data_IF_844505803132
#
_entry.id   IF_844505803132
#
_cell.length_a   1.000
_cell.length_b   1.000
_cell.length_c   1.000
_cell.angle_alpha   90.00
_cell.angle_beta   90.00
_cell.angle_gamma   90.00
#
_symmetry.space_group_name_H-M   'P 1'
#
loop_
_entity.id
_entity.type
_entity.pdbx_description
1 polymer ?
#
# COMPACT_ATOMS: atom_id res chain seq x y z
N UNK A 1 -14.56 11.53 -28.56
CA UNK A 1 -13.68 11.54 -30.06
C UNK A 1 -12.84 10.51 -29.36
N UNK A 2 -12.49 10.34 -30.96
CA UNK A 2 -11.47 8.48 -30.65
C UNK A 2 -9.92 9.01 -31.22
N UNK A 3 -8.85 8.93 -30.48
CA UNK A 3 -7.25 9.29 -30.58
C UNK A 3 -7.10 8.26 -32.05
N UNK A 4 -7.67 7.07 -32.23
CA UNK A 4 -7.15 6.04 -33.17
C UNK A 4 -7.83 6.94 -34.51
N UNK A 5 -8.77 7.23 -34.39
CA UNK A 5 -9.43 7.81 -35.60
C UNK A 5 -8.92 8.74 -36.49
N UNK A 6 -8.50 9.65 -35.12
CA UNK A 6 -7.23 11.30 -35.34
C UNK A 6 -6.57 10.76 -36.01
N UNK A 7 -5.36 9.28 -35.47
CA UNK A 7 -4.10 8.84 -35.90
C UNK A 7 -4.51 8.75 -37.26
N UNK A 8 -5.57 7.90 -37.87
CA UNK A 8 -6.04 7.13 -38.70
C UNK A 8 -5.79 8.48 -39.82
N UNK A 9 -6.46 9.66 -39.81
CA UNK A 9 -7.39 10.30 -40.27
C UNK A 9 -5.84 12.08 -40.70
N UNK A 10 -4.57 11.52 -40.02
CA UNK A 10 -3.21 12.01 -39.84
C UNK A 10 -3.41 13.42 -39.28
N UNK A 11 -4.57 13.28 -38.31
CA UNK A 11 -4.03 14.52 -37.66
C UNK A 11 -3.49 14.88 -36.22
N UNK A 12 -3.00 13.36 -35.67
CA UNK A 12 -1.78 13.25 -34.76
C UNK A 12 -0.58 12.83 -35.52
N UNK A 13 0.36 13.42 -35.25
CA UNK A 13 1.81 13.54 -36.12
C UNK A 13 2.33 11.75 -35.42
N UNK A 14 2.92 10.91 -36.40
CA UNK A 14 3.73 9.82 -36.43
C UNK A 14 5.13 9.99 -35.76
N UNK A 15 5.55 9.94 -34.42
CA UNK A 15 7.08 9.87 -34.29
C UNK A 15 8.20 9.29 -35.10
N UNK A 16 7.73 8.04 -35.72
CA UNK A 16 8.44 6.96 -36.16
C UNK A 16 9.04 6.35 -35.19
N UNK A 17 8.80 6.54 -33.76
CA UNK A 17 9.44 5.55 -32.75
C UNK A 17 8.63 4.49 -32.77
N UNK A 18 8.84 2.99 -32.07
CA UNK A 18 8.01 2.28 -32.16
C UNK A 18 7.98 1.83 -30.16
N UNK A 19 7.35 1.66 -29.41
CA UNK A 19 6.88 0.76 -28.28
C UNK A 19 6.64 -0.39 -28.08
N UNK A 20 7.62 -1.51 -27.92
CA UNK A 20 7.41 -2.34 -27.29
C UNK A 20 6.26 -2.71 -25.79
N UNK A 21 5.22 -3.66 -26.35
CA UNK A 21 4.42 -3.73 -25.35
C UNK A 21 3.85 -4.98 -25.29
N UNK A 22 3.76 -5.86 -23.97
CA UNK A 22 2.84 -6.66 -23.91
C UNK A 22 1.01 -7.13 -23.32
N UNK A 23 0.71 -7.35 -24.64
CA UNK A 23 -1.13 -6.80 -24.14
C UNK A 23 -1.63 -8.27 -24.80
N UNK A 24 -2.38 -8.76 -23.50
CA UNK A 24 -2.88 -10.24 -23.93
C UNK A 24 -2.16 -11.00 -23.78
N UNK A 25 -0.41 -11.21 -23.23
CA UNK A 25 0.15 -12.04 -23.31
C UNK A 25 1.04 -12.02 -24.92
N UNK A 26 0.90 -11.30 -25.65
CA UNK A 26 1.59 -11.12 -26.98
C UNK A 26 2.14 -9.54 -27.16
N UNK A 27 3.98 -10.06 -26.90
CA UNK A 27 4.58 -8.86 -27.78
C UNK A 27 4.03 -8.04 -28.83
N UNK A 28 4.33 -6.50 -29.05
CA UNK A 28 3.33 -6.28 -30.31
C UNK A 28 4.97 -4.62 -30.03
N UNK A 29 4.96 -4.25 -31.18
CA UNK A 29 5.73 -3.12 -31.03
C UNK A 29 4.17 -2.05 -31.81
N UNK A 30 4.26 -0.82 -30.79
CA UNK A 30 3.06 -0.40 -31.66
C UNK A 30 3.52 1.14 -31.68
N UNK A 31 2.94 2.13 -32.59
CA UNK A 31 3.51 3.68 -33.58
C UNK A 31 3.89 4.02 -32.40
N UNK A 32 4.42 5.41 -32.18
CA UNK A 32 4.27 6.11 -31.03
C UNK A 32 3.62 7.35 -32.07
N UNK A 33 3.18 8.47 -31.07
CA UNK A 33 2.44 9.80 -32.01
C UNK A 33 2.54 10.64 -30.78
N UNK A 34 2.44 11.77 -31.40
CA UNK A 34 2.87 13.23 -30.87
C UNK A 34 0.97 13.75 -30.64
N UNK A 35 0.78 13.76 -29.37
CA UNK A 35 -0.63 13.99 -29.07
C UNK A 35 -0.91 14.91 -28.27
N UNK A 36 -1.47 16.50 -28.52
CA UNK A 36 -1.72 17.27 -27.96
C UNK A 36 -2.13 17.24 -26.56
N UNK A 37 -1.67 17.81 -25.47
CA UNK A 37 -1.96 17.65 -23.94
C UNK A 37 -3.58 18.08 -23.85
N UNK A 38 -4.26 18.97 -24.23
CA UNK A 38 -5.41 18.69 -24.29
C UNK A 38 -6.34 17.73 -24.52
N UNK A 39 -6.30 16.87 -25.56
CA UNK A 39 -6.67 15.73 -25.69
C UNK A 39 -6.09 14.70 -24.56
N UNK A 40 -5.91 14.99 -23.17
CA UNK A 40 -5.38 13.72 -22.84
C UNK A 40 -6.05 13.99 -21.72
N UNK A 41 -5.74 13.06 -20.35
CA UNK A 41 -6.48 12.93 -19.14
C UNK A 41 -6.03 12.23 -18.37
N UNK A 42 -6.38 12.67 -16.99
CA UNK A 42 -5.59 11.32 -16.05
C UNK A 42 -6.31 9.88 -15.68
N UNK A 43 -6.21 8.76 -15.33
CA UNK A 43 -6.13 7.66 -14.95
C UNK A 43 -6.76 7.85 -13.97
N UNK A 44 -7.91 7.71 -12.98
CA UNK A 44 -8.91 7.89 -11.71
C UNK A 44 -8.59 6.75 -11.31
N UNK A 45 -8.01 5.76 -11.88
CA UNK A 45 -8.11 4.10 -11.40
C UNK A 45 -6.26 3.90 -10.89
N UNK A 46 -5.35 4.89 -11.38
CA UNK A 46 -4.32 4.77 -11.13
C UNK A 46 -3.73 4.42 -9.51
N UNK A 47 -2.89 3.40 -9.22
CA UNK A 47 -2.96 2.53 -8.43
C UNK A 47 -2.05 3.68 -7.21
N UNK A 48 -0.90 4.47 -7.67
CA UNK A 48 -0.53 5.92 -7.08
C UNK A 48 -1.21 6.43 -6.11
N UNK A 49 -2.23 6.99 -6.51
CA UNK A 49 -3.41 8.68 -5.94
C UNK A 49 -4.18 7.74 -5.51
N UNK A 50 -4.89 6.68 -5.30
CA UNK A 50 -5.91 5.71 -5.29
C UNK A 50 -6.63 6.64 -3.73
N UNK A 51 -5.55 6.54 -2.67
CA UNK A 51 -6.08 7.17 -1.40
C UNK A 51 -6.27 8.69 -1.34
N UNK A 52 -5.12 9.21 -2.71
CA UNK A 52 -5.51 10.76 -2.39
C UNK A 52 -6.99 11.07 -3.32
N UNK A 53 -7.12 10.36 -4.22
CA UNK A 53 -8.67 10.83 -4.63
C UNK A 53 -9.69 10.38 -4.02
N UNK A 54 -9.71 8.92 -3.38
CA UNK A 54 -10.99 8.57 -1.91
C UNK A 54 -11.07 9.39 -1.38
N UNK A 55 -9.84 10.33 -0.46
CA UNK A 55 -9.84 11.44 0.27
C UNK A 55 -10.42 12.57 -0.82
N UNK A 56 -9.90 13.47 -1.62
CA UNK A 56 -10.52 14.33 -2.07
C UNK A 56 -12.17 14.12 -2.24
N UNK A 57 -12.23 12.46 -2.64
CA UNK A 57 -14.11 12.03 -3.21
C UNK A 57 -14.78 12.45 -2.00
N UNK A 58 -13.95 11.77 -0.76
CA UNK A 58 -14.95 12.21 0.41
C UNK A 58 -15.60 13.97 1.27
N UNK A 59 -14.91 14.44 0.17
CA UNK A 59 -14.89 15.98 0.63
C UNK A 59 -15.79 16.60 -0.32
N UNK A 60 -15.98 16.23 -1.15
CA UNK A 60 -15.98 17.16 -2.92
C UNK A 60 -17.20 16.09 -3.79
N UNK A 61 -16.66 14.52 -3.35
CA UNK A 61 -17.83 14.39 -4.23
C UNK A 61 -16.97 13.47 -5.77
N UNK A 62 -17.40 12.30 -6.19
CA UNK A 62 -16.79 11.91 -7.44
C UNK A 62 -16.80 12.79 -8.75
N UNK A 63 -15.21 12.69 -9.10
CA UNK A 63 -15.59 13.23 -10.23
C UNK A 63 -15.39 12.81 -11.56
N UNK A 64 -16.16 12.74 -12.63
CA UNK A 64 -15.97 12.59 -13.63
C UNK A 64 -15.04 12.15 -14.83
N UNK A 65 -14.17 11.34 -15.30
CA UNK A 65 -12.89 12.39 -16.23
C UNK A 65 -14.00 12.34 -17.40
N UNK A 66 -13.46 13.63 -17.87
CA UNK A 66 -13.77 13.94 -18.96
C UNK A 66 -12.62 14.92 -20.13
N UNK A 67 -12.07 14.46 -21.28
CA UNK A 67 -11.48 14.83 -21.85
C UNK A 67 -11.70 16.39 -22.45
N UNK A 68 -10.87 17.24 -21.94
CA UNK A 68 -10.39 18.66 -22.22
C UNK A 68 -11.41 19.47 -20.43
N UNK A 69 -11.46 18.61 -19.43
CA UNK A 69 -11.78 18.82 -18.51
C UNK A 69 -10.68 19.86 -17.31
N UNK A 70 -10.46 20.70 -17.88
CA UNK A 70 -8.95 21.55 -17.10
C UNK A 70 -9.02 21.52 -15.74
N UNK A 71 -10.29 21.61 -15.00
CA UNK A 71 -9.94 21.22 -13.28
C UNK A 71 -10.00 19.93 -12.94
N UNK A 72 -10.57 19.10 -13.44
CA UNK A 72 -10.19 17.56 -12.99
C UNK A 72 -8.60 17.15 -13.57
N UNK A 73 -8.26 17.57 -14.44
CA UNK A 73 -6.97 17.47 -14.66
C UNK A 73 -5.91 18.51 -13.73
N UNK A 74 -6.13 19.36 -13.28
CA UNK A 74 -5.92 19.75 -12.15
C UNK A 74 -5.81 19.44 -10.97
N UNK A 75 -6.26 18.92 -10.72
CA UNK A 75 -6.56 17.96 -9.18
C UNK A 75 -6.12 16.94 -9.39
N UNK A 76 -5.36 16.10 -10.70
CA UNK A 76 -4.90 14.91 -10.14
C UNK A 76 -3.31 15.67 -10.67
N UNK A 77 -3.19 16.47 -11.31
CA UNK A 77 -1.91 16.96 -11.46
C UNK A 77 -1.07 17.35 -9.75
N UNK A 78 -2.25 18.17 -9.03
CA UNK A 78 -1.61 18.22 -7.59
C UNK A 78 -1.48 16.47 -6.71
N UNK A 79 -2.01 15.83 -7.52
CA UNK A 79 -2.19 14.53 -6.95
C UNK A 79 -0.44 13.79 -6.90
N UNK A 80 -0.37 13.76 -8.61
CA UNK A 80 0.29 13.62 -8.88
C UNK A 80 1.87 13.93 -8.67
N UNK A 81 2.07 15.15 -8.40
CA UNK A 81 3.30 16.28 -8.21
C UNK A 81 3.57 15.58 -6.65
N UNK A 82 2.18 15.89 -5.26
CA UNK A 82 2.09 15.62 -4.30
C UNK A 82 2.73 14.05 -3.89
N UNK A 83 2.20 13.28 -4.71
CA UNK A 83 2.61 11.73 -4.32
C UNK A 83 4.36 11.43 -4.10
N UNK A 84 4.80 12.46 -5.16
CA UNK A 84 6.81 12.28 -4.90
C UNK A 84 6.73 13.77 -5.56
N UNK A 85 6.87 14.54 -4.48
CA UNK A 85 7.86 16.14 -4.91
C UNK A 85 9.18 15.96 -5.66
N UNK A 86 10.08 15.36 -5.24
CA UNK A 86 11.32 15.63 -5.40
C UNK A 86 11.61 14.96 -6.98
N UNK A 87 10.89 13.18 -7.07
CA UNK A 87 10.59 12.72 -8.24
C UNK A 87 10.00 13.47 -9.51
N UNK A 88 9.39 14.44 -9.15
CA UNK A 88 8.63 15.42 -9.90
C UNK A 88 9.54 16.30 -10.48
N UNK A 89 10.22 16.92 -9.31
CA UNK A 89 11.14 17.83 -9.95
C UNK A 89 12.38 17.56 -10.77
N UNK A 90 12.70 16.09 -10.64
CA UNK A 90 13.60 15.60 -11.47
C UNK A 90 13.27 15.38 -12.52
N UNK A 91 12.19 14.83 -13.20
CA UNK A 91 11.19 14.76 -14.10
C UNK A 91 11.04 16.01 -14.90
N UNK A 92 10.50 16.81 -14.46
CA UNK A 92 10.50 18.46 -15.21
C UNK A 92 11.99 18.62 -15.81
N UNK A 93 13.10 18.76 -14.47
CA UNK A 93 14.37 19.00 -15.21
C UNK A 93 14.92 18.13 -16.29
N UNK A 94 14.87 16.91 -16.12
CA UNK A 94 15.01 16.10 -17.41
C UNK A 94 14.56 16.55 -18.52
N UNK A 95 13.07 16.45 -18.42
CA UNK A 95 12.13 16.97 -19.65
C UNK A 95 12.80 17.94 -20.67
N UNK A 96 13.01 19.25 -19.36
CA UNK A 96 13.56 20.55 -20.05
C UNK A 96 14.95 20.39 -20.81
N UNK A 97 15.87 19.40 -20.24
CA UNK A 97 17.22 19.39 -21.04
C UNK A 97 17.46 18.21 -21.64
N UNK A 98 15.85 17.19 -21.98
CA UNK A 98 16.44 16.31 -22.77
C UNK A 98 15.17 15.59 -23.86
N UNK A 99 14.13 16.44 -23.24
CA UNK A 99 12.82 16.11 -23.82
C UNK A 99 12.09 14.92 -23.37
N UNK A 100 11.06 14.67 -23.74
CA UNK A 100 10.71 13.29 -23.25
C UNK A 100 11.19 12.25 -23.99
N UNK A 101 12.01 11.00 -23.09
CA UNK A 101 13.15 10.04 -23.93
C UNK A 101 11.62 8.62 -23.68
N UNK A 102 11.16 8.25 -23.34
CA UNK A 102 10.06 7.22 -22.87
C UNK A 102 8.59 7.72 -23.33
N UNK A 103 8.20 6.88 -24.07
CA UNK A 103 6.83 7.63 -24.55
C UNK A 103 5.60 6.75 -23.90
N UNK A 104 4.59 7.45 -23.48
CA UNK A 104 3.56 7.21 -22.33
C UNK A 104 3.12 5.78 -23.28
N UNK A 105 1.53 5.47 -22.31
CA UNK A 105 0.83 5.04 -22.99
C UNK A 105 -1.09 4.92 -22.47
N UNK A 106 -1.67 5.28 -24.12
CA UNK A 106 -2.77 5.87 -23.46
C UNK A 106 -4.19 5.25 -24.23
N UNK A 107 -5.57 5.81 -23.74
CA UNK A 107 -6.56 4.56 -24.53
C UNK A 107 -6.89 5.92 -25.64
N UNK A 108 -7.89 5.16 -26.15
CA UNK A 108 -8.32 5.92 -27.40
C UNK A 108 -9.03 6.70 -26.96
N UNK A 109 -9.86 7.01 -25.67
CA UNK A 109 -10.38 8.12 -25.47
C UNK A 109 -9.49 9.18 -24.61
N UNK A 110 -8.17 9.03 -25.06
CA UNK A 110 -7.71 10.16 -24.21
C UNK A 110 -7.00 9.94 -23.03
N UNK A 111 -6.77 8.56 -21.96
CA UNK A 111 -7.15 8.25 -20.86
C UNK A 111 -5.27 8.01 -20.90
N UNK A 112 -4.52 8.83 -19.62
CA UNK A 112 -3.38 8.00 -19.89
C UNK A 112 -2.98 7.15 -19.25
N UNK A 113 -2.33 5.97 -19.26
CA UNK A 113 -2.37 4.81 -18.52
C UNK A 113 -1.34 4.69 -17.55
N UNK A 114 0.09 5.10 -18.98
CA UNK A 114 1.52 5.11 -18.23
C UNK A 114 2.15 6.24 -18.65
N UNK A 115 2.58 7.53 -17.86
CA UNK A 115 3.61 7.72 -18.19
C UNK A 115 3.01 9.86 -17.30
N UNK A 116 2.23 8.98 -16.43
CA UNK A 116 1.25 10.36 -15.91
C UNK A 116 2.03 11.23 -15.13
N UNK A 117 3.45 11.02 -14.28
CA UNK A 117 4.44 12.13 -13.75
C UNK A 117 5.18 12.83 -15.49
N UNK A 118 5.01 12.25 -16.41
CA UNK A 118 6.08 12.86 -17.31
C UNK A 118 4.85 13.98 -18.10
N UNK A 119 3.46 13.31 -18.33
CA UNK A 119 2.21 14.05 -18.29
C UNK A 119 2.07 15.52 -18.05
N UNK A 120 2.30 15.54 -16.47
CA UNK A 120 2.69 16.11 -15.52
C UNK A 120 3.52 17.51 -15.80
N UNK A 121 4.50 17.10 -15.85
CA UNK A 121 6.05 18.08 -16.12
C UNK A 121 5.95 18.73 -17.33
N UNK A 122 5.18 18.07 -18.30
CA UNK A 122 4.78 18.64 -19.44
C UNK A 122 4.17 19.61 -19.91
N UNK A 123 2.50 19.47 -18.82
CA UNK A 123 1.75 20.26 -18.66
C UNK A 123 2.30 21.36 -17.91
N UNK A 124 3.40 21.32 -16.59
CA UNK A 124 3.97 22.09 -15.96
C UNK A 124 4.83 23.35 -16.63
N UNK A 125 5.59 22.82 -17.75
CA UNK A 125 6.49 23.43 -18.77
C UNK A 125 5.60 24.02 -19.34
N UNK A 126 4.75 23.55 -20.39
CA UNK A 126 4.05 24.59 -21.50
C UNK A 126 3.21 25.48 -20.38
N UNK A 127 3.00 25.56 -19.44
CA UNK A 127 1.97 26.57 -18.32
C UNK A 127 3.50 27.80 -18.11
N UNK A 128 4.44 27.12 -17.64
CA UNK A 128 5.59 28.06 -17.58
C UNK A 128 5.99 28.89 -18.75
N UNK A 129 6.12 28.15 -19.56
CA UNK A 129 6.77 28.83 -21.05
C UNK A 129 5.95 29.39 -22.15
N UNK A 130 4.57 29.11 -21.89
CA UNK A 130 3.49 29.64 -22.90
C UNK A 130 3.96 28.62 -24.33
N UNK A 131 4.41 28.05 -24.32
CA UNK A 131 4.35 27.16 -25.69
C UNK A 131 3.49 25.61 -25.94
N UNK A 132 2.88 25.29 -26.46
CA UNK A 132 2.40 24.50 -26.66
C UNK A 132 2.84 22.94 -26.56
N UNK A 133 2.71 21.87 -25.34
CA UNK A 133 3.28 20.80 -25.49
C UNK A 133 2.72 19.51 -26.58
N UNK A 134 3.38 18.45 -26.89
CA UNK A 134 3.18 17.39 -26.27
C UNK A 134 3.35 16.04 -25.72
N UNK A 135 2.81 15.18 -25.91
CA UNK A 135 3.19 14.04 -25.24
C UNK A 135 3.09 12.94 -26.25
N UNK A 136 4.17 12.31 -26.30
CA UNK A 136 4.68 11.00 -26.75
C UNK A 136 4.15 9.68 -26.35
N UNK A 137 2.87 9.32 -27.02
CA UNK A 137 2.75 8.04 -26.69
C UNK A 137 2.10 6.88 -27.74
N UNK A 138 1.55 5.42 -27.14
CA UNK A 138 1.20 5.06 -28.03
C UNK A 138 -0.14 4.84 -27.53
N UNK A 139 -1.39 4.47 -28.51
CA UNK A 139 -2.71 5.04 -28.17
C UNK A 139 -3.01 3.31 -28.74
N UNK A 140 -3.72 2.32 -26.86
CA UNK A 140 -3.91 1.46 -27.25
C UNK A 140 -5.28 1.25 -27.50
N UNK A 141 -5.51 0.12 -28.33
CA UNK A 141 -7.02 -0.30 -28.76
C UNK A 141 -7.57 -1.20 -27.84
N UNK A 142 -7.96 -0.43 -26.31
CA UNK A 142 -8.61 -0.90 -25.40
C UNK A 142 -9.51 -0.08 -25.21
N UNK A 143 -10.43 -0.19 -24.01
CA UNK A 143 -11.20 0.77 -23.48
C UNK A 143 -12.09 -0.08 -22.04
N UNK A 144 -12.25 0.67 -21.09
CA UNK A 144 -12.60 0.19 -19.53
C UNK A 144 -14.08 0.15 -19.49
N UNK A 145 -15.06 -0.08 -20.64
CA UNK A 145 -16.27 -1.02 -21.07
C UNK A 145 -16.54 -2.10 -20.92
N UNK A 146 -15.26 -3.03 -21.07
CA UNK A 146 -15.22 -4.49 -20.96
C UNK A 146 -14.81 -4.78 -19.73
N UNK A 147 -15.08 -5.83 -19.24
CA UNK A 147 -13.84 -6.69 -18.25
C UNK A 147 -12.85 -7.06 -18.59
N UNK A 148 -12.19 -7.25 -19.61
CA UNK A 148 -11.50 -8.24 -20.68
C UNK A 148 -10.28 -6.93 -20.36
N UNK A 149 -10.87 -5.65 -21.13
CA UNK A 149 -9.95 -4.65 -21.32
C UNK A 149 -9.16 -3.73 -20.03
N UNK A 150 -10.53 -3.96 -19.19
CA UNK A 150 -10.35 -3.54 -17.59
C UNK A 150 -8.88 -4.15 -16.93
N UNK A 151 -9.28 -5.84 -16.90
CA UNK A 151 -7.95 -6.60 -16.58
C UNK A 151 -6.36 -6.36 -17.41
N UNK A 152 -6.66 -6.21 -18.60
CA UNK A 152 -5.39 -6.43 -19.60
C UNK A 152 -4.74 -4.81 -19.45
N UNK A 153 -5.59 -3.45 -19.27
CA UNK A 153 -5.40 -2.44 -18.60
C UNK A 153 -4.46 -2.36 -17.26
N UNK A 154 -5.20 -3.24 -16.47
CA UNK A 154 -4.44 -3.52 -15.35
C UNK A 154 -3.05 -4.19 -14.91
N UNK A 155 -3.42 -5.45 -15.85
CA UNK A 155 -2.13 -6.05 -16.58
C UNK A 155 -0.76 -5.08 -16.64
N UNK A 156 -1.28 -4.52 -17.53
CA UNK A 156 -0.17 -3.15 -18.09
C UNK A 156 0.49 -2.43 -17.04
N UNK A 157 -1.19 -1.89 -16.72
CA UNK A 157 -0.37 -1.08 -15.36
C UNK A 157 0.90 -1.74 -14.55
N UNK A 158 0.21 -3.16 -14.15
CA UNK A 158 1.20 -3.46 -13.16
C UNK A 158 2.74 -3.50 -13.58
N UNK A 159 2.81 -4.19 -14.90
CA UNK A 159 3.96 -4.24 -15.79
C UNK A 159 5.06 -3.26 -16.06
N UNK A 160 4.08 -2.51 -16.20
CA UNK A 160 4.73 -1.02 -16.89
C UNK A 160 5.36 -0.50 -15.73
N UNK A 161 4.81 -0.23 -14.13
CA UNK A 161 4.81 0.08 -13.05
C UNK A 161 5.61 0.02 -11.87
N UNK A 162 6.11 -1.41 -12.40
CA UNK A 162 6.35 -3.01 -11.30
C UNK A 162 7.48 -3.91 -11.65
N UNK A 163 7.53 -3.90 -12.98
CA UNK A 163 7.90 -4.91 -13.92
C UNK A 163 9.46 -4.07 -14.52
N UNK A 164 9.40 -2.71 -14.41
CA UNK A 164 11.16 -2.21 -15.11
C UNK A 164 11.78 -2.20 -13.55
N UNK A 165 12.80 -1.94 -14.37
CA UNK A 165 14.39 -1.62 -13.15
C UNK A 165 14.52 -0.25 -12.55
N UNK A 166 13.51 0.90 -12.85
CA UNK A 166 13.54 2.14 -12.05
C UNK A 166 12.36 2.42 -11.58
N UNK A 167 12.48 1.60 -10.18
CA UNK A 167 11.14 1.99 -9.29
C UNK A 167 11.63 2.83 -8.52
N UNK A 168 9.92 4.27 -8.99
CA UNK A 168 9.63 5.11 -8.31
C UNK A 168 9.07 4.30 -6.74
N UNK A 169 9.48 4.70 -5.56
CA UNK A 169 9.01 3.68 -4.18
C UNK A 169 7.65 3.64 -4.21
N UNK A 170 6.59 3.21 -4.36
CA UNK A 170 4.92 3.40 -4.29
C UNK A 170 4.64 3.67 -2.44
N UNK A 171 3.83 4.06 -2.11
CA UNK A 171 3.43 4.46 -0.70
C UNK A 171 2.98 2.98 -0.54
N UNK A 172 3.45 2.49 0.77
CA UNK A 172 3.42 1.31 1.34
C UNK A 172 1.69 0.59 1.38
N UNK A 173 0.65 1.70 1.70
CA UNK A 173 -0.39 1.70 2.04
C UNK A 173 -0.79 1.53 0.36
N UNK A 174 -0.69 2.61 -0.32
CA UNK A 174 -1.30 2.64 -1.48
C UNK A 174 -0.93 1.29 -2.75
N UNK A 175 0.14 0.70 -2.11
CA UNK A 175 0.27 -0.67 -2.81
C UNK A 175 -0.59 -1.92 -1.76
N UNK A 176 -0.86 -1.44 -0.74
CA UNK A 176 -1.39 -2.41 -0.41
C UNK A 176 -2.68 -1.79 -0.45
N UNK A 177 -3.27 -1.05 -0.62
CA UNK A 177 -4.81 -0.77 -1.25
C UNK A 177 -4.86 -1.38 -2.37
N UNK A 178 -3.97 -1.22 -3.40
CA UNK A 178 -4.08 -1.21 -5.00
C UNK A 178 -4.16 -2.99 -5.24
N UNK A 179 -3.41 -4.09 -4.43
CA UNK A 179 -2.97 -5.02 -4.16
C UNK A 179 -4.86 -5.82 -3.93
N UNK A 180 -5.39 -5.50 -2.81
CA UNK A 180 -6.60 -5.34 -2.21
C UNK A 180 -7.72 -5.32 -3.19
N UNK A 181 -7.64 -4.21 -3.51
CA UNK A 181 -8.35 -3.93 -4.48
C UNK A 181 -8.99 -4.49 -5.63
N UNK A 182 -7.68 -4.75 -6.41
CA UNK A 182 -7.94 -5.15 -7.59
C UNK A 182 -8.18 -6.72 -7.60
N UNK A 183 -7.64 -7.57 -6.30
CA UNK A 183 -7.91 -9.06 -5.85
C UNK A 183 -9.18 -9.26 -5.34
N UNK A 184 -9.80 -8.31 -4.30
CA UNK A 184 -10.45 -8.54 -3.54
C UNK A 184 -12.22 -7.81 -3.67
N UNK A 185 -11.84 -6.65 -4.48
CA UNK A 185 -13.17 -5.73 -4.76
C UNK A 185 -13.47 -5.70 -6.08
N UNK A 186 -12.44 -5.45 -7.06
CA UNK A 186 -12.93 -5.47 -8.22
C UNK A 186 -12.87 -6.62 -9.38
N UNK A 187 -12.27 -7.67 -7.95
CA UNK A 187 -12.10 -9.17 -8.85
C UNK A 187 -11.48 -9.70 -10.10
N UNK A 188 -10.29 -8.72 -10.65
CA UNK A 188 -10.30 -8.42 -11.93
C UNK A 188 -8.77 -9.96 -12.08
N UNK A 189 -8.44 -10.36 -11.28
CA UNK A 189 -7.54 -10.99 -11.19
C UNK A 189 -6.93 -11.60 -9.67
N UNK A 190 -6.59 -13.05 -9.61
CA UNK A 190 -5.92 -13.95 -8.69
C UNK A 190 -4.43 -13.19 -8.47
N UNK A 191 -4.28 -14.08 -7.25
CA UNK A 191 -3.03 -13.76 -6.57
C UNK A 191 -1.83 -14.13 -8.05
N UNK A 192 -2.59 -15.05 -7.95
CA UNK A 192 -0.75 -15.77 -9.21
C UNK A 192 -0.76 -15.09 -10.16
N UNK A 193 -2.56 -14.29 -10.80
CA UNK A 193 -2.14 -13.67 -12.15
C UNK A 193 -1.60 -12.19 -12.04
N UNK A 194 -1.68 -11.54 -10.71
CA UNK A 194 -1.12 -10.36 -10.31
C UNK A 194 0.52 -10.84 -9.99
N UNK A 195 1.02 -11.80 -9.31
CA UNK A 195 2.14 -12.29 -9.23
C UNK A 195 2.81 -11.70 -10.74
N UNK A 196 2.28 -12.59 -11.53
CA UNK A 196 2.75 -12.58 -12.99
C UNK A 196 2.60 -11.14 -13.73
N UNK A 197 1.81 -10.37 -13.82
CA UNK A 197 1.88 -8.91 -14.03
C UNK A 197 2.65 -7.99 -13.51
N UNK A 198 2.98 -8.13 -11.73
CA UNK A 198 3.54 -7.08 -11.47
C UNK A 198 4.95 -7.75 -11.66
N UNK A 199 5.64 -8.43 -11.97
CA UNK A 199 6.64 -9.43 -11.70
C UNK A 199 7.62 -9.90 -10.07
N UNK A 200 6.49 -10.14 -9.72
CA UNK A 200 6.57 -10.57 -8.27
C UNK A 200 7.14 -12.16 -8.29
N UNK A 201 8.09 -12.29 -7.41
CA UNK A 201 8.93 -13.81 -7.81
C UNK A 201 7.82 -14.43 -6.51
N UNK A 202 7.28 -14.75 -6.06
CA UNK A 202 6.01 -15.57 -5.27
C UNK A 202 4.54 -14.71 -4.88
N UNK A 203 3.96 -15.53 -4.23
CA UNK A 203 2.65 -15.17 -4.09
C UNK A 203 2.35 -14.46 -2.24
N UNK A 204 3.74 -14.87 -1.71
CA UNK A 204 3.61 -14.70 -0.12
C UNK A 204 3.65 -13.48 0.11
N UNK A 205 4.09 -12.24 -0.66
CA UNK A 205 4.37 -11.20 -0.38
C UNK A 205 2.28 -10.34 -0.59
N UNK A 206 2.06 -10.95 -2.06
CA UNK A 206 0.77 -10.23 -2.31
C UNK A 206 -0.14 -11.49 -1.03
N UNK A 207 0.23 -12.41 -0.30
CA UNK A 207 -1.01 -12.88 0.40
C UNK A 207 -0.84 -11.99 1.73
N UNK A 208 0.37 -11.39 2.21
CA UNK A 208 1.03 -10.57 3.01
C UNK A 208 -0.08 -9.01 2.82
N UNK A 209 0.11 -8.84 1.73
CA UNK A 209 -0.67 -7.68 1.79
C UNK A 209 -2.20 -7.42 1.73
N UNK A 210 -2.42 -8.61 1.32
CA UNK A 210 -3.92 -8.64 1.56
C UNK A 210 -4.41 -8.87 2.89
N UNK A 211 -3.45 -9.23 3.96
CA UNK A 211 -4.02 -9.20 5.22
C UNK A 211 -3.81 -8.26 5.65
N UNK A 212 -2.52 -7.42 5.20
CA UNK A 212 -2.57 -6.07 5.74
C UNK A 212 -3.74 -5.25 5.46
N UNK A 213 -4.41 -5.08 4.35
CA UNK A 213 -5.53 -4.57 4.10
C UNK A 213 -6.73 -4.39 4.57
N UNK A 214 -6.59 -6.10 5.00
CA UNK A 214 -8.01 -6.64 6.17
C UNK A 214 -7.82 -6.22 7.41
N UNK A 215 -6.37 -6.07 8.26
CA UNK A 215 -6.09 -5.06 9.49
C UNK A 215 -6.61 -3.50 9.30
N UNK A 216 -5.84 -3.23 8.12
CA UNK A 216 -6.44 -1.50 7.62
C UNK A 216 -8.01 -1.20 7.88
N UNK A 217 -8.59 -2.26 6.76
CA UNK A 217 -10.12 -2.38 6.77
C UNK A 217 -10.70 -2.00 8.05
N UNK A 218 -10.67 -3.72 9.05
CA UNK A 218 -10.75 -3.63 10.66
C UNK A 218 -10.89 -2.32 11.51
N UNK A 219 -9.63 -1.54 11.52
CA UNK A 219 -8.95 -0.28 11.63
C UNK A 219 -10.06 0.72 11.33
N UNK A 220 -10.16 0.86 10.27
CA UNK A 220 -11.18 1.70 9.76
C UNK A 220 -12.28 2.01 10.28
N UNK A 221 -12.81 0.46 10.51
CA UNK A 221 -14.24 -0.16 10.91
C UNK A 221 -14.55 0.38 12.46
N UNK A 222 -13.47 0.53 13.05
CA UNK A 222 -13.51 0.73 14.38
C UNK A 222 -13.55 2.56 14.34
N UNK A 223 -12.81 2.92 13.76
CA UNK A 223 -12.38 4.25 14.04
C UNK A 223 -13.66 5.64 13.06
N UNK A 224 -14.20 5.02 12.04
CA UNK A 224 -14.55 5.45 11.44
C UNK A 224 -16.08 4.44 10.63
N UNK A 225 -16.78 4.28 11.48
CA UNK A 225 -18.10 2.92 11.01
C UNK A 225 -18.61 3.45 10.11
N UNK A 226 -18.94 4.89 9.89
CA UNK A 226 -20.20 5.34 8.87
C UNK A 226 -19.26 4.63 7.19
N UNK A 227 -20.12 4.22 6.37
CA UNK A 227 -19.91 4.04 4.89
C UNK A 227 -19.37 2.67 4.38
N UNK A 228 -18.16 2.82 3.29
CA UNK A 228 -17.36 2.02 3.09
C UNK A 228 -15.98 2.02 3.61
N UNK A 229 -14.81 1.18 4.71
CA UNK A 229 -13.85 1.44 4.74
C UNK A 229 -12.95 1.25 3.52
N UNK A 230 -13.49 0.87 2.73
CA UNK A 230 -12.48 1.04 1.26
C UNK A 230 -12.40 2.16 0.69
N UNK A 231 -13.38 3.31 1.24
CA UNK A 231 -13.42 4.58 0.65
C UNK A 231 -12.79 5.28 1.34
N UNK A 232 -12.38 4.69 2.54
CA UNK A 232 -11.60 5.90 3.55
C UNK A 232 -10.08 4.88 3.79
N UNK A 233 -9.81 4.03 2.99
CA UNK A 233 -8.22 4.06 3.00
C UNK A 233 -7.10 4.84 3.00
N UNK A 234 -7.58 6.14 2.86
CA UNK A 234 -6.66 7.19 3.19
C UNK A 234 -6.08 7.53 4.61
N UNK A 235 -7.33 7.14 5.45
CA UNK A 235 -6.98 7.31 7.16
C UNK A 235 -6.20 6.61 7.20
N UNK A 236 -5.35 5.49 7.02
CA UNK A 236 -4.07 4.85 6.99
C UNK A 236 -3.52 5.41 6.61
N UNK A 237 -3.07 5.93 5.69
CA UNK A 237 -1.73 6.64 4.61
C UNK A 237 -1.93 8.11 5.86
N UNK A 238 -3.11 8.67 6.27
CA UNK A 238 -2.49 9.74 6.74
C UNK A 238 -2.20 9.76 8.52
N UNK A 239 -2.63 8.57 8.90
CA UNK A 239 -1.61 7.61 10.37
C UNK A 239 -0.98 7.03 10.50
N UNK A 240 0.20 6.94 8.93
CA UNK A 240 1.60 6.32 8.99
C UNK A 240 0.86 5.14 9.68
N UNK A 241 0.01 4.21 9.28
CA UNK A 241 -0.29 2.67 9.91
C UNK A 241 0.37 1.84 9.33
N UNK A 242 1.47 1.82 8.09
CA UNK A 242 2.16 0.62 7.07
C UNK A 242 2.87 0.29 8.15
N UNK A 243 3.84 0.90 8.90
CA UNK A 243 5.11 0.03 9.54
C UNK A 243 3.99 -0.28 11.20
N UNK A 244 3.36 0.21 12.27
CA UNK A 244 2.56 -0.55 12.77
C UNK A 244 1.72 -1.53 12.27
N UNK A 245 0.94 -1.72 11.41
CA UNK A 245 0.26 -2.83 10.88
C UNK A 245 1.01 -3.90 10.46
N UNK A 246 2.14 -3.56 9.60
CA UNK A 246 3.23 -4.65 9.26
C UNK A 246 3.87 -5.19 10.36
N UNK A 247 4.03 -4.96 11.34
CA UNK A 247 4.30 -5.21 12.96
C UNK A 247 3.99 -6.37 13.15
N UNK A 248 2.83 -6.22 13.20
CA UNK A 248 1.78 -6.98 13.90
C UNK A 248 1.05 -8.29 13.27
N UNK A 249 1.11 -8.36 12.18
CA UNK A 249 0.04 -8.90 11.29
C UNK A 249 0.98 -10.34 11.35
N UNK A 250 2.21 -10.96 11.48
CA UNK A 250 2.30 -12.17 11.08
C UNK A 250 1.58 -12.86 12.72
N UNK A 251 1.74 -12.38 13.04
CA UNK A 251 1.70 -12.65 14.74
C UNK A 251 0.04 -12.64 14.75
N UNK A 252 -0.57 -11.77 14.71
CA UNK A 252 -2.49 -11.71 14.73
C UNK A 252 -2.59 -12.91 13.27
N UNK A 253 -2.38 -13.23 12.48
CA UNK A 253 -2.69 -14.05 11.66
C UNK A 253 -2.89 -16.11 12.35
N UNK A 254 -1.28 -15.60 12.72
CA UNK A 254 -0.87 -17.63 13.75
C UNK A 254 -2.32 -17.53 15.08
N UNK A 255 -2.81 -16.24 15.29
CA UNK A 255 -3.73 -16.35 16.82
C UNK A 255 -4.53 -17.49 16.34
N UNK A 256 -4.95 -18.49 16.88
CA UNK A 256 -5.97 -19.61 16.79
C UNK A 256 -7.00 -19.64 17.69
N UNK A 257 -7.38 -18.34 18.48
CA UNK A 257 -7.70 -18.48 19.75
C UNK A 257 -9.12 -17.89 19.38
N UNK A 258 -10.21 -18.41 20.05
CA UNK A 258 -11.40 -17.85 20.12
C UNK A 258 -11.68 -16.36 20.33
N UNK A 259 -10.61 -15.76 20.77
CA UNK A 259 -10.61 -14.05 20.64
C UNK A 259 -9.53 -13.78 20.04
N UNK A 260 -9.95 -14.04 18.70
CA UNK A 260 -8.45 -13.61 17.31
C UNK A 260 -9.66 -12.41 17.08
N UNK A 261 -10.51 -12.07 17.11
CA UNK A 261 -11.26 -10.74 17.20
C UNK A 261 -11.15 -9.97 17.67
N UNK A 262 -11.34 -9.82 19.29
CA UNK A 262 -11.04 -8.91 20.82
C UNK A 262 -9.77 -8.33 20.42
N UNK A 263 -8.74 -9.39 20.38
CA UNK A 263 -7.66 -9.22 20.37
C UNK A 263 -7.03 -8.18 18.73
N UNK A 264 -7.80 -8.20 17.71
CA UNK A 264 -7.49 -7.42 17.15
C UNK A 264 -8.42 -6.15 17.20
N UNK A 265 -9.38 -6.22 17.64
CA UNK A 265 -9.90 -4.65 18.13
C UNK A 265 -8.91 -4.06 19.19
N UNK A 266 -8.82 -4.63 20.41
CA UNK A 266 -7.62 -4.29 21.60
C UNK A 266 -6.51 -3.29 20.87
N UNK A 267 -5.62 -4.54 20.04
CA UNK A 267 -4.74 -4.00 19.39
C UNK A 267 -5.04 -2.75 18.56
N UNK A 268 -5.94 -2.54 17.79
CA UNK A 268 -5.73 -1.69 17.00
C UNK A 268 -6.50 -0.56 17.39
N UNK A 269 -7.50 -0.59 18.20
CA UNK A 269 -7.79 0.66 19.66
C UNK A 269 -6.57 0.92 20.43
N UNK A 270 -5.59 0.62 20.98
CA UNK A 270 -4.59 0.43 20.95
C UNK A 270 -3.57 1.55 20.43
N UNK A 271 -3.96 0.73 18.87
CA UNK A 271 -2.52 1.57 17.94
C UNK A 271 -3.46 3.13 17.66
N UNK A 272 -5.03 3.45 17.85
CA UNK A 272 -5.05 4.52 17.74
C UNK A 272 -5.11 5.42 18.12
N UNK A 273 -4.92 5.07 20.08
CA UNK A 273 -4.92 5.73 21.09
C UNK A 273 -3.36 6.25 21.12
N UNK A 274 -2.74 5.52 20.29
CA UNK A 274 -0.35 5.55 20.48
C UNK A 274 -0.97 7.14 19.93
N UNK A 275 -2.02 7.22 18.49
CA UNK A 275 -1.67 8.31 17.48
C UNK A 275 -2.19 9.65 18.07
N UNK A 276 -2.81 9.71 19.79
CA UNK A 276 -3.46 10.75 20.16
C UNK A 276 -2.27 10.95 21.36
N UNK A 277 -2.01 10.23 22.17
CA UNK A 277 -1.20 10.18 23.42
C UNK A 277 0.47 10.93 23.04
N UNK A 278 1.14 11.55 23.42
CA UNK A 278 2.37 12.01 23.00
C UNK A 278 3.19 10.86 23.94
N UNK A 279 3.94 10.22 23.40
CA UNK A 279 4.65 9.42 23.69
C UNK A 279 6.12 9.13 23.29
N UNK A 280 7.23 8.70 24.11
CA UNK A 280 8.51 8.98 24.37
C UNK A 280 9.06 7.77 22.69
N UNK A 281 8.01 6.42 22.60
CA UNK A 281 7.79 5.56 21.49
C UNK A 281 6.93 6.03 19.97
N UNK A 282 7.51 5.68 18.95
CA UNK A 282 6.66 6.15 17.81
C UNK A 282 5.99 4.11 17.85
N UNK A 283 4.86 4.22 17.84
CA UNK A 283 3.51 3.42 17.28
C UNK A 283 4.16 2.08 16.73
N UNK A 284 5.21 2.20 15.91
CA UNK A 284 5.63 1.17 15.30
C UNK A 284 6.55 0.30 16.55
N UNK A 285 7.00 0.74 17.63
CA UNK A 285 7.75 0.79 18.19
C UNK A 285 7.16 -0.04 19.83
N UNK A 286 6.16 0.49 19.88
CA UNK A 286 4.61 0.37 20.84
C UNK A 286 4.25 -1.17 20.38
N UNK A 287 4.00 -1.31 18.91
CA UNK A 287 3.16 -2.53 18.59
C UNK A 287 4.31 -4.10 18.29
N UNK A 288 5.58 -3.17 18.19
CA UNK A 288 6.84 -4.27 18.46
C UNK A 288 7.03 -4.78 19.74
N UNK A 289 7.16 -3.79 20.85
CA UNK A 289 6.98 -4.25 21.97
C UNK A 289 5.89 -4.91 22.16
N UNK A 290 4.46 -4.71 21.97
CA UNK A 290 3.36 -4.89 22.53
C UNK A 290 3.13 -6.64 22.06
N UNK A 291 3.81 -6.92 20.78
CA UNK A 291 3.58 -8.17 20.06
C UNK A 291 4.66 -9.02 20.77
N UNK A 292 5.75 -8.89 21.36
CA UNK A 292 6.89 -9.35 21.64
C UNK A 292 6.61 -10.18 23.30
N UNK A 293 6.04 -8.80 24.14
CA UNK A 293 5.48 -9.36 25.31
C UNK A 293 4.42 -9.92 25.66
N UNK A 294 3.36 -9.22 24.85
CA UNK A 294 1.88 -9.96 25.39
C UNK A 294 1.58 -10.74 24.52
N UNK A 295 1.15 -10.50 23.07
CA UNK A 295 0.72 -11.28 21.86
C UNK A 295 1.39 -12.87 22.08
N UNK A 296 2.72 -12.77 21.99
CA UNK A 296 3.78 -14.01 21.97
C UNK A 296 2.88 -14.94 23.27
N UNK A 297 2.45 -14.24 24.35
CA UNK A 297 2.26 -15.35 25.57
C UNK A 297 0.99 -15.27 25.71
N UNK A 298 0.66 -16.41 25.91
CA UNK A 298 -0.91 -16.70 26.07
C UNK A 298 -1.25 -16.23 27.29
N UNK A 299 -1.18 -16.52 28.22
CA UNK A 299 -1.20 -15.78 29.97
C UNK A 299 -1.64 -14.42 29.97
N UNK A 300 -0.58 -13.72 29.34
CA UNK A 300 -0.43 -12.45 29.32
C UNK A 300 -1.19 -11.63 28.60
N UNK A 301 -1.61 -12.49 27.29
CA UNK A 301 -2.66 -11.93 26.04
C UNK A 301 -3.97 -12.23 27.14
N UNK A 302 -4.33 -12.91 27.80
CA UNK A 302 -5.69 -13.27 28.21
C UNK A 302 -5.97 -12.28 29.63
N UNK A 303 -4.29 -12.10 30.46
CA UNK A 303 -4.75 -10.59 30.99
C UNK A 303 -4.43 -9.20 30.35
N UNK A 304 -3.93 -9.32 29.42
CA UNK A 304 -3.99 -7.85 29.09
C UNK A 304 -5.49 -7.66 28.09
N UNK A 305 -6.31 -8.69 27.94
CA UNK A 305 -7.40 -8.81 27.13
C UNK A 305 -8.85 -8.33 28.55
N UNK A 306 -8.63 -8.85 29.26
CA UNK A 306 -9.03 -8.60 31.06
C UNK A 306 -9.33 -7.44 31.06
N UNK A 307 -7.76 -6.66 31.10
CA UNK A 307 -7.79 -5.39 31.72
C UNK A 307 -8.47 -4.56 30.62
N UNK A 308 -8.33 -4.45 29.91
CA UNK A 308 -8.58 -3.29 28.50
C UNK A 308 -10.03 -3.71 27.93
N UNK A 309 -10.82 -4.34 28.16
CA UNK A 309 -12.11 -4.88 27.44
C UNK A 309 -12.92 -3.45 27.44
N UNK A 310 -13.19 -3.21 28.69
CA UNK A 310 -14.39 -1.93 28.96
C UNK A 310 -13.91 -0.78 28.95
N UNK A 311 -12.58 -0.16 28.22
CA UNK A 311 -11.74 0.79 28.15
C UNK A 311 -11.71 0.52 26.93
N UNK A 312 -11.50 -0.41 25.99
CA UNK A 312 -11.54 -0.40 24.48
C UNK A 312 -13.12 -0.40 23.82
N UNK A 313 -13.97 -0.77 24.42
CA UNK A 313 -15.33 -0.90 24.54
C UNK A 313 -16.09 1.07 24.88
N UNK A 314 -15.54 1.66 25.10
CA UNK A 314 -15.95 2.82 25.53
C UNK A 314 -15.16 3.69 24.35
N UNK A 315 -13.88 3.88 23.70
CA UNK A 315 -13.34 4.49 22.71
C UNK A 315 -14.02 3.81 21.39
N UNK A 316 -14.03 2.66 21.35
CA UNK A 316 -14.97 2.23 20.44
C UNK A 316 -16.62 2.93 20.05
N UNK A 317 -17.34 2.82 21.11
CA UNK A 317 -18.66 3.85 21.18
C UNK A 317 -18.30 4.96 20.86
N UNK A 318 -17.00 5.59 20.92
CA UNK A 318 -17.24 7.44 20.72
C UNK A 318 -16.70 7.54 19.54
N UNK A 319 -16.28 6.32 19.09
CA UNK A 319 -15.73 6.45 16.70
C UNK A 319 -17.12 6.16 16.77
N UNK A 320 -18.18 5.47 17.29
CA UNK A 320 -20.04 5.16 16.59
C UNK A 320 -20.55 6.24 17.05
N UNK A 321 -20.28 7.03 17.45
CA UNK A 321 -21.32 7.91 18.09
C UNK A 321 -20.25 9.60 17.04
N UNK A 322 -19.21 9.66 16.65
CA UNK A 322 -18.35 10.56 15.79
C UNK A 322 -17.57 9.90 15.32
N UNK A 323 -17.84 9.30 14.08
CA UNK A 323 -16.98 8.72 13.24
C UNK A 323 -16.15 9.40 12.33
N UNK A 324 -14.63 9.26 12.36
CA UNK A 324 -13.48 10.54 12.05
C UNK A 324 -13.26 10.32 10.46
N UNK A 325 -13.06 11.71 10.19
CA UNK A 325 -13.22 11.42 7.97
C UNK A 325 -11.64 12.16 7.89
N UNK A 326 -10.77 12.66 9.13
CA UNK A 326 -9.41 12.95 9.07
C UNK A 326 -8.83 12.16 10.19
N UNK A 327 -7.07 12.47 10.13
CA UNK A 327 -6.21 11.65 11.37
C UNK A 327 -6.17 12.89 12.23
N UNK A 328 -6.53 14.14 11.60
CA UNK A 328 -6.88 15.38 13.09
C UNK A 328 -7.85 14.98 13.94
N UNK A 329 -9.15 14.66 13.33
CA UNK A 329 -10.43 14.45 13.80
C UNK A 329 -10.43 12.95 14.99
N UNK A 330 -9.04 12.27 14.48
CA UNK A 330 -8.80 11.19 15.82
C UNK A 330 -8.84 11.84 17.24
N UNK A 331 -7.60 12.74 17.29
CA UNK A 331 -7.64 13.34 18.81
C UNK A 331 -8.58 14.47 19.21
N UNK A 332 -9.36 15.39 18.05
CA UNK A 332 -10.46 15.51 18.47
C UNK A 332 -11.85 14.98 19.51
N UNK A 333 -12.04 13.72 18.76
CA UNK A 333 -13.09 12.80 19.33
C UNK A 333 -12.59 12.37 20.32
N UNK A 334 -11.36 12.17 20.78
CA UNK A 334 -11.02 11.61 22.11
C UNK A 334 -11.02 12.81 23.04
N UNK A 335 -10.16 13.61 22.76
CA UNK A 335 -10.13 15.16 24.15
C UNK A 335 -11.43 15.83 24.10
N UNK A 336 -12.52 15.65 23.28
CA UNK A 336 -13.65 16.04 23.47
C UNK A 336 -14.62 15.76 24.31
N UNK A 337 -14.48 14.12 25.21
CA UNK A 337 -14.94 13.56 26.10
C UNK A 337 -14.16 13.12 27.37
N UNK A 338 -14.34 13.88 28.17
CA UNK A 338 -13.18 13.59 29.39
C UNK A 338 -13.18 12.23 29.84
N UNK A 339 -14.31 11.61 29.29
CA UNK A 339 -14.18 9.59 30.00
C UNK A 339 -14.18 8.76 29.03
N UNK A 340 -13.98 9.61 27.91
CA UNK A 340 -13.00 8.51 26.25
C UNK A 340 -11.50 8.72 26.47
N UNK A 341 -11.43 10.12 27.29
CA UNK A 341 -10.26 10.52 27.07
C UNK A 341 -9.30 10.08 28.19
N UNK A 342 -9.81 9.71 29.92
CA UNK A 342 -9.59 8.90 30.47
C UNK A 342 -9.33 7.23 30.16
N UNK A 343 -10.31 6.89 29.45
CA UNK A 343 -10.20 5.70 28.98
C UNK A 343 -9.16 5.61 28.07
N UNK A 344 -8.96 6.57 27.26
CA UNK A 344 -7.05 6.30 26.34
C UNK A 344 -6.28 6.11 27.42
N UNK A 345 -6.25 6.98 28.22
CA UNK A 345 -4.94 7.15 28.56
C UNK A 345 -5.06 5.83 29.98
N UNK A 346 -5.99 5.26 30.27
CA UNK A 346 -5.96 3.94 31.13
C UNK A 346 -5.45 2.45 30.21
N UNK A 347 -5.87 2.86 29.18
CA UNK A 347 -5.81 2.09 28.10
C UNK A 347 -4.21 1.72 28.06
N UNK A 348 -3.52 3.18 27.44
CA UNK A 348 -2.38 3.53 27.38
C UNK A 348 -1.29 2.49 28.71
N UNK A 349 -1.86 3.28 29.99
CA UNK A 349 -1.28 3.00 30.62
C UNK A 349 -1.08 1.53 31.53
N UNK A 350 -1.88 1.17 31.27
CA UNK A 350 -2.22 -0.42 31.82
C UNK A 350 -1.80 -1.29 30.41
N UNK A 351 -1.33 -0.64 29.85
CA UNK A 351 -0.71 -1.71 28.60
C UNK A 351 0.78 -1.81 28.37
N UNK A 352 1.54 -0.53 28.49
CA UNK A 352 2.47 -0.49 29.44
C UNK A 352 2.71 -0.85 30.66
N UNK A 353 2.33 -0.93 31.59
CA UNK A 353 2.48 -1.86 32.54
C UNK A 353 2.64 -3.35 32.62
N UNK A 354 1.77 -3.86 31.43
CA UNK A 354 2.56 -4.95 30.67
C UNK A 354 3.71 -5.64 30.16
N UNK A 355 3.23 -4.75 29.37
CA UNK A 355 4.24 -4.66 28.46
C UNK A 355 6.00 -4.62 29.54
N UNK A 356 6.29 -3.66 30.62
CA UNK A 356 7.19 -3.47 31.15
C UNK A 356 7.24 -4.19 32.51
N UNK A 357 6.26 -5.16 32.59
CA UNK A 357 6.30 -6.33 33.30
C UNK A 357 6.87 -7.74 32.45
N UNK A 358 6.06 -7.73 31.58
CA UNK A 358 6.67 -8.95 30.38
C UNK A 358 7.85 -8.55 29.74
N UNK A 359 8.45 -7.44 29.62
CA UNK A 359 10.09 -7.20 29.62
C UNK A 359 11.03 -7.68 30.40
N UNK A 360 10.73 -7.52 31.60
CA UNK A 360 11.31 -7.81 32.48
C UNK A 360 11.14 -9.61 32.97
N UNK A 361 10.07 -9.78 33.06
CA UNK A 361 9.80 -11.75 32.54
C UNK A 361 11.05 -12.23 31.39
N UNK A 362 10.85 -11.52 30.40
CA UNK A 362 11.02 -12.06 29.21
C UNK A 362 13.14 -11.88 28.82
N UNK A 363 13.69 -11.09 30.06
CA UNK A 363 15.24 -10.82 30.12
C UNK A 363 15.80 -12.16 30.97
N UNK A 364 14.67 -12.68 32.07
CA UNK A 364 15.26 -14.00 32.82
C UNK A 364 14.99 -15.12 31.49
N UNK A 365 14.28 -15.36 30.58
CA UNK A 365 14.22 -16.42 29.96
C UNK A 365 14.11 -16.20 28.41
N UNK A 366 15.53 -15.18 27.94
CA UNK A 366 16.17 -14.24 26.74
C UNK A 366 16.27 -15.78 26.38
N UNK A 367 17.26 -16.40 26.29
CA UNK A 367 17.96 -17.38 25.84
C UNK A 367 16.44 -18.34 25.12
N UNK A 368 15.67 -18.51 25.89
CA UNK A 368 14.52 -19.63 25.18
C UNK A 368 13.94 -18.76 24.32
N UNK A 369 13.84 -17.47 24.63
CA UNK A 369 12.51 -16.49 23.47
C UNK A 369 13.73 -16.48 22.11
N UNK A 370 15.03 -16.48 22.84
CA UNK A 370 15.88 -16.69 21.40
C UNK A 370 15.71 -17.52 20.70
N UNK A 371 15.66 -18.61 21.02
CA UNK A 371 15.68 -20.15 20.26
C UNK A 371 14.10 -20.22 19.63
N UNK A 372 13.29 -19.92 20.43
CA UNK A 372 11.82 -19.87 19.96
C UNK A 372 11.59 -18.82 18.48
N UNK A 373 12.34 -17.99 18.87
CA UNK A 373 12.04 -17.01 17.43
C UNK A 373 12.97 -17.36 16.00
N UNK A 374 14.37 -17.95 16.37
CA UNK A 374 14.70 -18.45 15.57
C UNK A 374 13.93 -19.48 14.88
N UNK A 375 13.39 -20.37 15.72
CA UNK A 375 12.85 -21.81 15.07
C UNK A 375 11.24 -21.04 14.20
N UNK A 376 10.72 -19.94 14.81
CA UNK A 376 9.13 -19.70 14.54
C UNK A 376 10.18 -19.09 12.96
N UNK A 377 11.13 -18.09 12.60
CA UNK A 377 11.67 -17.96 10.97
C UNK A 377 12.36 -18.98 10.34
N UNK A 378 12.78 -20.05 10.71
CA UNK A 378 13.56 -21.43 10.14
C UNK A 378 12.04 -22.02 9.63
N UNK A 379 10.74 -22.11 10.13
CA UNK A 379 9.72 -22.62 9.98
C UNK A 379 8.98 -22.12 8.80
N UNK A 380 9.16 -20.50 9.05
CA UNK A 380 9.05 -19.27 7.54
C UNK A 380 9.22 -19.89 6.22
N UNK A 381 10.55 -20.35 6.38
CA UNK A 381 11.26 -21.22 4.81
C UNK A 381 10.95 -22.45 4.76
N UNK A 382 10.08 -21.74 3.35
CA UNK A 382 9.51 -23.01 2.63
C UNK A 382 10.50 -23.26 1.09
N UNK A 383 9.99 -24.67 0.96
CA UNK A 383 10.70 -25.18 -0.56
C UNK A 383 10.60 -23.97 -1.45
N UNK A 384 9.64 -23.05 -1.95
CA UNK A 384 9.29 -22.19 -2.73
C UNK A 384 10.46 -20.77 -2.71
N UNK A 385 10.87 -20.47 -1.53
CA UNK A 385 12.05 -19.69 -1.05
C UNK A 385 13.30 -20.04 -2.09
N UNK A 386 12.90 -21.08 -2.67
CA UNK A 386 14.73 -21.80 -3.50
C UNK A 386 14.74 -22.25 -4.54
N UNK A 387 13.40 -21.76 -5.11
CA UNK A 387 13.14 -21.98 -6.33
C UNK A 387 13.80 -21.55 -7.49
N UNK A 388 14.12 -20.32 -6.89
CA UNK A 388 15.02 -19.31 -7.93
C UNK A 388 16.61 -19.07 -7.83
N UNK A 389 16.98 -19.90 -6.90
CA UNK A 389 18.42 -19.70 -6.56
C UNK A 389 18.91 -20.52 -7.76
N UNK A 390 20.57 -19.78 -8.00
CA UNK A 390 21.52 -21.17 -8.88
C UNK A 390 21.73 -21.89 -8.30
N UNK A 391 22.76 -22.78 -9.34
CA UNK A 391 23.29 -24.13 -8.14
C UNK A 391 24.45 -23.87 -7.27
N UNK A 392 25.27 -22.60 -7.32
CA UNK A 392 25.96 -21.81 -6.10
C UNK A 392 25.32 -21.54 -5.05
N UNK A 393 24.52 -21.14 -5.28
CA UNK A 393 23.77 -20.05 -3.95
C UNK A 393 22.95 -21.12 -3.41
N UNK A 394 22.39 -22.10 -4.10
CA UNK A 394 21.68 -23.64 -3.41
C UNK A 394 23.28 -24.61 -2.04
N UNK A 395 24.28 -24.11 -2.76
CA UNK A 395 25.44 -25.02 -2.28
C UNK A 395 26.10 -24.09 -0.86
N UNK A 396 25.58 -22.52 -1.24
CA UNK A 396 26.00 -21.71 0.35
C UNK A 396 24.91 -21.55 1.09
N UNK A 397 23.40 -21.91 0.68
CA UNK A 397 22.27 -22.31 2.28
C UNK A 397 22.52 -23.32 2.46
N UNK A 398 22.82 -24.71 1.72
CA UNK A 398 23.15 -26.06 2.60
C UNK A 398 23.95 -25.90 3.29
N UNK A 399 25.53 -25.15 3.11
CA UNK A 399 26.38 -24.79 4.23
C UNK A 399 25.85 -24.29 5.21
N UNK A 400 25.34 -23.14 4.93
CA UNK A 400 24.56 -22.24 6.14
C UNK A 400 23.47 -23.14 7.71
N UNK A 401 22.91 -23.88 6.41
CA UNK A 401 22.08 -24.96 7.29
C UNK A 401 22.60 -25.99 8.07
N UNK A 402 24.17 -26.60 7.39
CA UNK A 402 24.51 -27.18 8.49
C UNK A 402 25.70 -26.94 9.46
N UNK A 403 25.59 -25.09 9.54
CA UNK A 403 26.04 -24.56 10.39
C UNK A 403 25.27 -24.33 11.78
N UNK A 404 24.42 -24.09 11.01
CA UNK A 404 22.78 -24.00 12.35
C UNK A 404 22.93 -24.96 13.23
N UNK A 405 22.69 -26.55 11.88
CA UNK A 405 22.67 -27.57 12.91
C UNK A 405 23.64 -27.38 14.00
N UNK A 406 25.23 -27.48 13.51
CA UNK A 406 25.99 -27.64 14.28
C UNK A 406 26.36 -26.79 15.41
N UNK A 407 25.68 -25.32 15.06
CA UNK A 407 25.28 -24.17 16.16
C UNK A 407 24.70 -24.97 17.31
N UNK A 408 23.28 -25.36 16.98
CA UNK A 408 22.21 -26.04 17.80
C UNK A 408 22.42 -27.31 18.30
N UNK A 409 23.28 -28.51 17.90
CA UNK A 409 23.81 -29.28 18.40
C UNK A 409 24.76 -29.00 19.69
N UNK A 410 25.51 -28.10 19.31
CA UNK A 410 26.45 -27.53 20.88
C UNK A 410 25.69 -26.83 21.99
N UNK A 411 24.89 -25.96 21.75
CA UNK A 411 23.99 -25.68 22.36
C UNK A 411 23.54 -26.65 23.15
N UNK A 412 22.38 -27.93 22.64
CA UNK A 412 22.02 -28.87 23.54
C UNK A 412 23.02 -30.00 24.44
N UNK A 413 24.51 -29.66 24.05
CA UNK A 413 25.04 -29.56 24.85
C UNK A 413 25.92 -28.98 25.91
N UNK A 414 25.59 -27.61 26.05
CA UNK A 414 25.78 -26.86 27.07
C UNK A 414 24.72 -26.66 27.95
N UNK A 415 23.68 -27.07 27.74
CA UNK A 415 22.45 -27.34 28.51
C UNK A 415 22.51 -28.79 29.81
#
# INVERSE_FOLDING_TARGET
MNLIDRANENFLIKTGEKKKLTVRGQVKNYDVYEIPLELLYYNDQNGRINTMYKKYSSSHGFITPEIGDSEYNKIFEEFIFDSNKQAMKDTIRSIKEKSQQEPGVVLPDGRVIDGNRRLTALRIIEKEEKIPKTFNAVILPLNLNSKIDEKTIKELELDLQLGREERVNYDPIDRIFDVYNTIKVQKLMNAEEYKKASGAKNTKRINRDIRLAELVIKFIELVSPDGNPIDKFYLARDLKLDGPIEEIESTINKLVSKDKESVKDAVLVYMASSKVVETQNDTTRLMRDLKNTVIKDPDRLQYFLDVVDDKVDDIVDAFQKKPIQSANELKTVITEDAEVENSVYALMNSTDRIISKGKIENERTKALIELENIRDSLAEIGKEDFLELTADENLLVRDVIIDIKSILFRLVKDI
#
